data_IF_587973920093
#
_entry.id   IF_587973920093
#
_cell.length_a   1.000
_cell.length_b   1.000
_cell.length_c   1.000
_cell.angle_alpha   90.00
_cell.angle_beta   90.00
_cell.angle_gamma   90.00
#
_symmetry.space_group_name_H-M   'P 1'
#
loop_
_entity.id
_entity.type
_entity.pdbx_description
1 polymer ?
#
# COMPACT_ATOMS: atom_id res chain seq x y z
N UNK A 1 11.57 12.83 -8.94
CA UNK A 1 11.46 12.96 -8.05
C UNK A 1 10.02 11.96 -7.84
N UNK A 2 9.84 10.99 -6.88
CA UNK A 2 8.42 9.76 -6.62
C UNK A 2 7.56 10.91 -6.08
N UNK A 3 6.54 11.30 -6.34
CA UNK A 3 5.42 11.69 -5.61
C UNK A 3 4.97 11.01 -4.73
N UNK A 4 4.18 11.41 -3.35
CA UNK A 4 4.10 10.80 -2.20
C UNK A 4 2.23 11.57 -2.03
N UNK A 5 1.39 10.66 -2.18
CA UNK A 5 -0.30 10.78 -2.36
C UNK A 5 -0.58 10.26 -1.48
N UNK A 6 -1.29 11.16 -0.34
CA UNK A 6 -2.19 10.53 0.77
C UNK A 6 -3.44 11.13 0.18
N UNK A 7 -4.79 9.33 0.49
CA UNK A 7 -6.10 9.32 0.38
C UNK A 7 -6.45 9.18 1.71
N UNK A 8 -7.34 9.95 2.01
CA UNK A 8 -7.41 10.27 3.27
C UNK A 8 -9.36 10.44 3.54
N UNK A 9 -10.30 9.43 3.88
CA UNK A 9 -11.72 9.82 4.16
C UNK A 9 -11.52 10.78 5.26
N UNK A 10 -12.52 11.57 5.39
CA UNK A 10 -13.03 12.73 6.35
C UNK A 10 -13.97 11.88 6.92
N UNK A 11 -13.92 11.66 8.51
CA UNK A 11 -14.74 11.81 9.49
C UNK A 11 -15.52 12.53 9.88
N UNK A 12 -16.11 12.49 11.11
CA UNK A 12 -15.85 13.73 12.17
C UNK A 12 -15.21 14.31 12.84
N UNK A 13 -13.90 13.91 13.11
CA UNK A 13 -12.81 14.66 13.69
C UNK A 13 -11.75 14.63 12.83
N UNK A 14 -11.01 15.48 12.80
CA UNK A 14 -9.58 15.92 11.74
C UNK A 14 -8.29 14.93 12.77
N UNK A 15 -8.42 14.79 13.75
CA UNK A 15 -7.21 14.00 14.21
C UNK A 15 -6.30 13.31 13.64
N UNK A 16 -7.19 12.15 12.87
CA UNK A 16 -6.42 10.99 12.31
C UNK A 16 -5.96 11.74 11.44
N UNK A 17 -6.08 12.61 10.98
CA UNK A 17 -5.18 13.07 9.21
C UNK A 17 -4.41 13.93 10.07
N UNK A 18 -4.45 14.63 10.57
CA UNK A 18 -3.84 15.71 11.15
C UNK A 18 -2.63 15.10 11.87
N UNK A 19 -2.47 13.85 12.87
CA UNK A 19 -1.65 13.09 13.66
C UNK A 19 -0.46 12.38 12.54
N UNK A 20 -1.08 12.08 11.39
CA UNK A 20 -0.15 11.39 10.64
C UNK A 20 0.97 12.86 9.66
N UNK A 21 0.57 13.94 9.53
CA UNK A 21 1.00 14.97 9.16
C UNK A 21 2.82 14.89 9.77
N UNK A 22 3.81 14.64 8.89
CA UNK A 22 5.08 14.63 9.21
C UNK A 22 5.55 13.82 9.87
N UNK A 23 4.95 12.49 9.66
CA UNK A 23 5.23 10.84 10.03
C UNK A 23 5.28 10.50 8.95
N UNK A 24 5.09 10.69 7.49
CA UNK A 24 5.02 10.29 6.07
C UNK A 24 5.39 11.44 5.55
N UNK A 25 5.99 11.00 4.32
CA UNK A 25 6.19 11.85 3.48
C UNK A 25 5.40 12.41 2.26
N UNK A 26 4.38 13.44 2.33
CA UNK A 26 3.15 14.24 1.45
C UNK A 26 3.69 15.07 0.50
N UNK A 27 3.29 14.78 -0.60
CA UNK A 27 3.38 15.96 -1.38
C UNK A 27 1.93 16.75 -1.88
N UNK A 28 1.39 15.62 -1.33
CA UNK A 28 -0.22 15.75 -2.43
C UNK A 28 -1.08 15.07 -1.49
N UNK A 29 -2.47 15.93 -1.20
CA UNK A 29 -3.70 14.85 -0.32
C UNK A 29 -5.11 14.60 -0.74
N UNK A 30 -5.90 13.65 -1.30
CA UNK A 30 -7.19 13.48 -1.17
C UNK A 30 -8.30 13.41 -0.01
N UNK A 31 -9.05 14.05 0.45
CA UNK A 31 -9.90 14.39 0.57
C UNK A 31 -11.59 13.48 0.32
N UNK A 32 -11.97 12.50 0.71
CA UNK A 32 -12.83 11.46 0.66
C UNK A 32 -13.88 11.87 1.46
N UNK A 33 -14.93 12.82 1.45
CA UNK A 33 -15.84 13.76 2.30
C UNK A 33 -17.30 13.16 1.95
N UNK A 34 -18.46 13.56 2.33
CA UNK A 34 -19.78 13.13 1.90
C UNK A 34 -20.46 14.72 2.36
N UNK A 35 -21.68 15.14 2.08
CA UNK A 35 -22.16 15.83 1.79
C UNK A 35 -23.04 16.62 3.87
N UNK A 36 -22.26 15.42 4.84
CA UNK A 36 -22.82 15.62 6.24
C UNK A 36 -21.60 16.60 6.51
N UNK A 37 -22.52 17.64 7.58
CA UNK A 37 -22.42 18.92 8.21
C UNK A 37 -20.66 18.35 8.94
N UNK A 38 -21.33 17.61 9.52
CA UNK A 38 -19.64 17.00 10.80
C UNK A 38 -18.36 16.66 9.69
N UNK A 39 -18.80 16.20 8.77
CA UNK A 39 -17.56 16.01 7.34
C UNK A 39 -16.98 16.61 6.70
N UNK A 40 -17.79 17.81 6.63
CA UNK A 40 -17.72 19.13 6.27
C UNK A 40 -16.45 20.40 7.02
N UNK A 41 -17.64 19.92 8.05
CA UNK A 41 -16.89 21.27 9.26
C UNK A 41 -15.24 20.28 9.56
N UNK A 42 -14.69 18.99 9.45
CA UNK A 42 -13.65 18.09 9.99
C UNK A 42 -12.80 18.75 8.30
N UNK A 43 -13.50 18.65 7.43
CA UNK A 43 -12.49 18.54 5.59
C UNK A 43 -12.24 20.29 6.30
N UNK A 44 -12.71 20.84 6.13
CA UNK A 44 -12.25 22.62 6.76
C UNK A 44 -11.26 22.72 7.34
N UNK A 45 -11.53 22.10 9.02
CA UNK A 45 -10.66 22.42 9.63
C UNK A 45 -9.12 21.34 9.35
N UNK A 46 -9.22 20.29 8.62
CA UNK A 46 -7.86 19.44 8.25
C UNK A 46 -7.11 20.36 6.99
N UNK A 47 -8.02 21.19 6.12
CA UNK A 47 -7.40 22.21 5.25
C UNK A 47 -6.65 23.12 5.54
N UNK A 48 -7.34 24.04 6.42
CA UNK A 48 -6.95 25.01 7.27
C UNK A 48 -5.64 24.85 8.33
N UNK A 49 -5.61 23.59 8.97
CA UNK A 49 -4.24 22.82 9.50
C UNK A 49 -3.20 22.75 8.95
N UNK A 50 -3.86 22.03 7.49
CA UNK A 50 -2.42 21.71 6.37
C UNK A 50 -2.01 23.27 5.51
N UNK A 51 -3.00 24.02 5.43
CA UNK A 51 -2.82 25.41 4.98
C UNK A 51 -1.74 26.12 5.72
N UNK A 52 -2.01 26.02 6.90
CA UNK A 52 -1.04 26.55 7.81
C UNK A 52 0.96 26.37 8.48
N UNK A 53 0.54 25.10 7.80
CA UNK A 53 1.69 24.37 7.25
C UNK A 53 2.88 24.87 6.09
N UNK A 54 2.28 24.99 5.08
CA UNK A 54 1.94 25.54 3.85
C UNK A 54 2.13 24.26 2.53
N UNK A 55 1.30 23.17 3.48
CA UNK A 55 0.98 22.36 2.56
C UNK A 55 -0.78 22.39 1.77
N UNK A 56 -0.67 22.94 0.56
CA UNK A 56 -2.15 23.51 -0.27
C UNK A 56 -2.02 22.71 -1.23
N UNK A 57 -1.89 21.70 -1.54
CA UNK A 57 -1.87 20.68 -2.69
C UNK A 57 -2.91 19.32 -2.27
N UNK A 58 -3.93 20.09 -1.93
CA UNK A 58 -5.18 19.06 -1.94
C UNK A 58 -6.01 19.06 -2.49
N UNK A 59 -7.32 17.79 -3.07
CA UNK A 59 -8.11 17.53 -3.91
C UNK A 59 -9.13 17.46 -2.63
N UNK A 60 -10.55 17.55 -3.26
CA UNK A 60 -11.91 16.97 -2.56
C UNK A 60 -12.61 15.83 -3.48
N UNK A 61 -12.77 15.32 -2.71
CA UNK A 61 -13.60 14.00 -3.92
C UNK A 61 -15.08 13.54 -2.81
N UNK A 62 -16.09 14.12 -3.54
CA UNK A 62 -17.02 13.83 -2.83
C UNK A 62 -17.81 12.11 -2.96
N UNK A 63 -17.82 12.00 -1.69
CA UNK A 63 -18.65 10.31 -1.65
C UNK A 63 -19.70 9.56 -1.18
N UNK A 64 -20.41 8.65 -1.60
CA UNK A 64 -21.50 8.45 -0.65
C UNK A 64 -20.31 7.25 0.16
N UNK A 65 -20.90 7.41 1.73
CA UNK A 65 -20.47 6.73 2.54
C UNK A 65 -20.59 5.44 2.76
N UNK A 66 -22.01 4.98 1.96
CA UNK A 66 -22.84 3.87 1.86
C UNK A 66 -22.75 3.23 0.79
N UNK A 67 -21.91 3.34 -0.41
CA UNK A 67 -21.57 2.95 -1.57
C UNK A 67 -20.19 2.66 -1.57
N UNK A 68 -19.87 1.29 -1.28
CA UNK A 68 -18.51 0.87 -1.58
C UNK A 68 -18.22 0.39 -3.01
N UNK A 69 -18.69 0.11 -3.83
CA UNK A 69 -18.43 0.73 -5.04
C UNK A 69 -18.34 1.90 -6.01
N UNK A 70 -18.89 2.93 -5.71
CA UNK A 70 -18.69 4.33 -5.46
C UNK A 70 -17.52 4.75 -5.17
N UNK A 71 -16.88 4.10 -3.97
CA UNK A 71 -15.85 4.40 -3.29
C UNK A 71 -14.99 3.79 -3.42
N UNK A 72 -14.54 2.56 -3.90
CA UNK A 72 -13.80 1.72 -4.74
C UNK A 72 -13.12 2.85 -6.24
N UNK A 73 -14.56 3.01 -6.95
CA UNK A 73 -14.10 3.68 -8.23
C UNK A 73 -13.54 5.06 -7.81
N UNK A 74 -13.69 5.46 -7.24
CA UNK A 74 -13.47 7.25 -6.56
C UNK A 74 -11.33 6.67 -6.52
N UNK A 75 -11.54 5.70 -5.62
CA UNK A 75 -9.80 5.55 -4.81
C UNK A 75 -9.05 5.08 -6.34
N UNK A 76 -9.69 4.15 -7.47
CA UNK A 76 -9.12 3.79 -8.73
C UNK A 76 -9.04 5.20 -9.59
N UNK A 77 -10.02 6.02 -9.32
CA UNK A 77 -9.68 6.70 -10.34
C UNK A 77 -8.37 7.70 -10.17
N UNK A 78 -8.16 7.89 -8.84
CA UNK A 78 -7.38 8.86 -8.09
C UNK A 78 -6.26 8.04 -8.53
N UNK A 79 -5.99 6.68 -8.38
CA UNK A 79 -4.43 5.92 -8.55
C UNK A 79 -4.28 6.43 -10.00
N UNK A 80 -5.63 6.02 -11.52
CA UNK A 80 -5.03 5.95 -12.52
C UNK A 80 -4.92 7.29 -12.66
N UNK A 81 -5.30 8.57 -12.50
CA UNK A 81 -5.34 9.95 -12.78
C UNK A 81 -3.45 10.13 -12.01
N UNK A 82 -2.76 10.12 -11.10
CA UNK A 82 -1.59 10.26 -10.75
C UNK A 82 -0.34 9.69 -10.78
N UNK A 83 -1.23 8.31 -11.31
CA UNK A 83 -0.08 7.84 -12.46
C UNK A 83 0.04 7.88 -13.76
N UNK A 84 -0.92 8.41 -14.24
CA UNK A 84 -0.74 9.03 -15.31
C UNK A 84 -0.24 10.16 -15.65
N UNK A 85 0.30 11.11 -14.51
CA UNK A 85 1.26 12.16 -14.16
C UNK A 85 2.73 11.67 -13.71
N UNK A 86 2.79 10.79 -13.02
CA UNK A 86 4.07 9.89 -12.42
C UNK A 86 3.65 8.76 -12.35
N UNK A 87 4.20 8.21 -13.13
CA UNK A 87 4.24 6.72 -12.97
C UNK A 87 4.88 5.72 -12.02
N UNK A 88 5.87 6.74 -10.97
CA UNK A 88 6.28 6.43 -9.82
C UNK A 88 5.85 6.69 -8.56
N UNK A 89 4.47 7.53 -9.03
CA UNK A 89 3.85 7.67 -7.65
C UNK A 89 3.64 6.45 -6.57
N UNK A 90 3.85 7.17 -5.58
CA UNK A 90 3.65 6.52 -4.41
C UNK A 90 2.29 6.53 -3.27
N UNK A 91 1.48 5.86 -3.15
CA UNK A 91 0.33 6.08 -2.35
C UNK A 91 0.22 5.36 -0.61
N UNK A 92 -0.13 6.33 -0.15
CA UNK A 92 -0.82 6.20 1.27
C UNK A 92 -1.69 6.44 1.60
N UNK A 93 -2.96 5.10 2.24
CA UNK A 93 -4.24 5.37 2.29
C UNK A 93 -4.71 5.19 3.63
N UNK A 94 -4.59 6.34 3.96
CA UNK A 94 -5.69 6.36 5.60
C UNK A 94 -6.86 5.99 5.84
N UNK A 95 -6.56 5.05 7.15
CA UNK A 95 -8.19 4.24 6.68
C UNK A 95 -8.71 4.58 8.15
N UNK A 96 -7.97 5.48 9.22
CA UNK A 96 -8.97 5.03 10.51
C UNK A 96 -10.18 6.19 10.58
N UNK A 97 -10.46 7.29 10.00
CA UNK A 97 -11.80 7.60 9.55
C UNK A 97 -12.39 7.31 8.50
N UNK A 98 -14.18 7.89 8.73
CA UNK A 98 -15.31 7.36 7.87
C UNK A 98 -15.65 6.04 8.46
N UNK A 99 -16.69 5.21 7.96
CA UNK A 99 -17.21 4.27 8.21
C UNK A 99 -16.72 3.01 7.84
N UNK A 100 -17.22 1.69 8.13
CA UNK A 100 -16.59 0.47 8.20
C UNK A 100 -16.48 0.27 6.78
N UNK A 101 -17.10 0.34 5.86
CA UNK A 101 -17.24 0.51 4.38
C UNK A 101 -16.58 1.22 3.67
N UNK A 102 -16.26 2.66 4.05
CA UNK A 102 -15.38 3.10 3.17
C UNK A 102 -13.76 2.55 3.82
N UNK A 103 -13.47 2.41 4.89
CA UNK A 103 -12.17 1.72 5.78
C UNK A 103 -12.12 0.35 5.23
N UNK A 104 -13.46 -0.54 4.27
CA UNK A 104 -13.20 -1.57 3.85
C UNK A 104 -12.83 -1.52 2.21
N UNK A 105 -13.38 -0.59 1.78
CA UNK A 105 -12.85 -0.49 0.30
C UNK A 105 -11.00 0.47 0.50
N UNK A 106 -11.36 1.09 1.22
CA UNK A 106 -9.98 1.40 1.26
C UNK A 106 -8.60 0.61 1.31
N UNK A 107 -9.23 -0.71 2.23
CA UNK A 107 -8.25 -1.79 2.62
C UNK A 107 -7.97 -2.98 0.95
N UNK A 108 -9.50 -3.06 0.42
CA UNK A 108 -9.26 -3.89 -1.08
C UNK A 108 -8.56 -3.13 -1.51
N UNK A 109 -8.64 -1.41 -1.81
CA UNK A 109 -8.09 -1.06 -3.36
C UNK A 109 -6.51 -0.89 -2.96
N UNK A 110 -6.27 -0.42 -1.80
CA UNK A 110 -4.58 -0.62 -1.46
C UNK A 110 -3.96 -2.36 -1.94
N UNK A 111 -4.66 -3.53 -1.71
CA UNK A 111 -4.18 -4.79 -2.17
C UNK A 111 -3.78 -4.79 -4.06
N UNK A 112 -5.52 -3.84 -4.43
CA UNK A 112 -5.03 -3.87 -5.93
C UNK A 112 -4.19 -2.88 -6.68
N UNK A 113 -3.55 -1.67 -5.53
CA UNK A 113 -2.84 -0.60 -6.51
C UNK A 113 -1.27 -0.91 -5.21
N UNK A 114 -0.83 -1.35 -4.71
CA UNK A 114 0.14 -1.59 -3.84
C UNK A 114 0.17 -0.39 -2.98
N UNK A 115 -0.78 0.18 -2.92
CA UNK A 115 -0.83 1.42 -1.41
C UNK A 115 -0.31 0.94 -0.49
N UNK A 116 0.51 1.49 0.51
CA UNK A 116 0.74 1.76 2.05
C UNK A 116 -0.31 1.99 2.48
N UNK A 117 -1.34 1.24 3.42
CA UNK A 117 -2.46 1.33 4.38
C UNK A 117 -1.87 1.71 5.89
N UNK A 118 -2.29 3.13 6.25
CA UNK A 118 -1.80 2.97 7.35
C UNK A 118 -3.16 3.28 8.45
N UNK A 119 -2.96 3.29 9.68
CA UNK A 119 -4.35 3.74 10.86
C UNK A 119 -3.48 4.58 12.00
N UNK A 120 -4.04 5.54 11.93
CA UNK A 120 -3.31 6.35 13.35
C UNK A 120 -4.18 5.94 14.90
N UNK A 121 -3.15 5.62 15.34
CA UNK A 121 -4.27 5.15 16.78
C UNK A 121 -4.50 6.82 17.71
N UNK A 122 -5.43 6.60 18.44
CA UNK A 122 -5.69 7.54 19.50
C UNK A 122 -4.95 8.10 20.49
N UNK A 123 -4.98 9.05 20.37
CA UNK A 123 -4.15 9.40 21.78
C UNK A 123 -4.73 9.13 23.21
N UNK A 124 -4.32 8.52 23.91
CA UNK A 124 -5.03 7.58 24.93
C UNK A 124 -4.54 8.32 26.33
N UNK A 125 -4.95 8.82 27.33
CA UNK A 125 -4.63 9.43 28.37
C UNK A 125 -3.62 9.06 29.23
N UNK A 126 -2.30 9.13 29.32
CA UNK A 126 -1.12 8.31 29.82
C UNK A 126 0.11 7.71 28.60
N UNK A 127 -0.68 7.75 27.54
CA UNK A 127 0.35 7.03 26.45
C UNK A 127 1.19 8.52 26.27
N UNK A 128 2.98 8.07 26.27
CA UNK A 128 3.85 8.76 25.66
C UNK A 128 4.08 9.13 24.31
N UNK A 129 3.31 7.98 23.35
CA UNK A 129 3.55 7.81 21.73
C UNK A 129 3.97 9.34 21.28
N UNK A 130 4.86 8.86 20.54
CA UNK A 130 5.66 9.87 19.51
C UNK A 130 4.09 10.08 17.98
N UNK A 131 4.06 10.93 17.04
CA UNK A 131 3.42 11.09 16.05
C UNK A 131 3.44 9.59 15.16
N UNK A 132 5.08 9.58 15.26
CA UNK A 132 5.26 8.11 14.20
C UNK A 132 5.05 7.61 14.62
N UNK A 133 5.19 7.03 16.57
CA UNK A 133 4.69 5.44 16.82
C UNK A 133 3.13 5.57 17.09
N UNK A 134 2.21 6.70 16.80
CA UNK A 134 0.71 6.44 16.70
C UNK A 134 0.64 5.73 15.35
N UNK A 135 1.19 6.15 13.97
CA UNK A 135 1.01 5.85 13.00
C UNK A 135 1.33 4.59 12.64
N UNK A 136 0.45 3.48 12.23
CA UNK A 136 0.47 1.80 12.08
C UNK A 136 0.27 2.09 10.52
N UNK A 137 1.33 1.26 9.72
CA UNK A 137 1.94 0.55 8.96
C UNK A 137 1.75 -0.23 8.63
N UNK A 138 0.12 -0.91 7.65
CA UNK A 138 -0.01 -1.88 7.40
C UNK A 138 0.39 -2.35 5.78
N UNK A 139 1.56 -3.12 5.67
CA UNK A 139 2.33 -3.47 3.86
C UNK A 139 1.07 -4.12 3.20
N UNK A 140 0.54 -3.85 2.39
CA UNK A 140 -0.30 -4.43 1.28
C UNK A 140 0.51 -4.38 0.23
N UNK A 141 0.04 -5.73 -0.41
CA UNK A 141 1.17 -6.28 -1.56
C UNK A 141 0.48 -5.45 -2.77
N UNK A 142 1.03 -5.29 -4.01
CA UNK A 142 0.22 -5.39 -5.40
C UNK A 142 0.11 -6.70 -5.99
N UNK A 143 -1.50 -7.01 -6.11
CA UNK A 143 -1.58 -8.49 -6.20
C UNK A 143 -1.61 -8.50 -7.31
N UNK A 144 -0.37 -9.13 -8.19
CA UNK A 144 -0.38 -9.78 -9.35
C UNK A 144 -1.20 -10.74 -9.94
N UNK A 145 -1.87 -10.51 -11.61
CA UNK A 145 -2.35 -11.08 -12.06
C UNK A 145 -1.67 -12.74 -11.89
N UNK A 146 -2.29 -13.53 -11.31
CA UNK A 146 -1.84 -14.86 -11.18
C UNK A 146 -1.88 -16.12 -12.32
N UNK A 147 -3.06 -15.75 -13.03
CA UNK A 147 -3.73 -16.46 -14.40
C UNK A 147 -2.30 -16.37 -15.20
N UNK A 148 -2.22 -14.42 -15.37
CA UNK A 148 -1.52 -14.12 -16.35
C UNK A 148 0.12 -14.25 -15.94
N UNK A 149 0.14 -14.88 -14.78
CA UNK A 149 1.43 -15.17 -14.54
C UNK A 149 2.50 -16.72 -15.45
N UNK A 150 3.44 -16.01 -16.21
CA UNK A 150 4.07 -17.32 -16.66
C UNK A 150 4.45 -18.50 -15.65
N UNK A 151 4.64 -19.75 -16.51
CA UNK A 151 4.59 -20.88 -15.54
C UNK A 151 6.30 -20.93 -14.46
N UNK A 152 7.53 -20.35 -15.89
CA UNK A 152 8.73 -19.99 -15.26
C UNK A 152 8.31 -18.77 -13.77
N UNK A 153 7.59 -17.91 -14.26
CA UNK A 153 7.38 -16.55 -13.13
C UNK A 153 7.12 -17.58 -11.70
N UNK A 154 6.14 -18.83 -11.87
CA UNK A 154 5.82 -19.07 -10.42
C UNK A 154 6.49 -19.84 -10.46
N UNK A 155 7.08 -20.73 -11.31
CA UNK A 155 8.41 -21.68 -10.40
C UNK A 155 9.59 -20.74 -9.82
N UNK A 156 10.14 -19.34 -10.06
CA UNK A 156 10.60 -18.88 -9.25
C UNK A 156 10.14 -18.34 -7.90
N UNK A 157 8.76 -18.49 -7.97
CA UNK A 157 7.81 -17.56 -6.57
C UNK A 157 8.19 -18.10 -5.48
N UNK A 158 7.81 -19.86 -5.87
CA UNK A 158 7.26 -21.10 -5.60
C UNK A 158 8.43 -21.13 -4.67
N UNK A 159 10.27 -20.96 -5.34
CA UNK A 159 10.99 -21.55 -4.62
C UNK A 159 11.33 -20.91 -3.96
N UNK A 160 11.22 -18.97 -3.80
CA UNK A 160 11.24 -18.31 -2.83
C UNK A 160 10.54 -18.68 -1.55
N UNK A 161 9.53 -18.57 -2.05
CA UNK A 161 8.30 -19.09 -0.88
C UNK A 161 8.72 -20.75 0.51
N UNK A 162 9.20 -21.83 -0.88
CA UNK A 162 9.48 -22.44 -0.08
C UNK A 162 10.98 -22.29 1.41
N UNK A 163 11.46 -21.36 0.58
CA UNK A 163 12.60 -21.09 1.36
C UNK A 163 12.20 -20.87 2.91
N UNK A 164 12.76 -21.22 3.74
CA UNK A 164 12.00 -20.79 5.41
C UNK A 164 13.01 -19.60 5.91
N UNK A 165 13.99 -19.32 5.31
CA UNK A 165 15.31 -18.69 5.95
C UNK A 165 15.80 -17.69 4.43
N UNK A 166 14.91 -17.92 3.00
CA UNK A 166 14.93 -17.28 1.77
C UNK A 166 15.81 -18.23 1.28
N UNK A 167 16.37 -17.91 0.33
CA UNK A 167 17.44 -18.33 -1.15
C UNK A 167 18.38 -17.58 -1.74
N UNK A 168 19.83 -17.85 -1.71
CA UNK A 168 21.04 -17.42 -2.29
C UNK A 168 20.55 -17.28 -3.73
N UNK A 169 20.60 -16.14 -4.68
CA UNK A 169 20.57 -15.60 -5.82
C UNK A 169 21.01 -16.95 -6.47
N UNK A 170 22.84 -17.41 -6.34
CA UNK A 170 23.36 -18.07 -7.48
C UNK A 170 22.62 -19.68 -6.65
N UNK A 171 21.77 -20.19 -6.14
CA UNK A 171 21.10 -21.24 -5.26
C UNK A 171 20.11 -21.35 -6.40
N UNK A 172 19.35 -20.17 -6.72
CA UNK A 172 18.60 -20.09 -7.29
C UNK A 172 18.65 -20.15 -9.04
N UNK A 173 19.72 -19.38 -9.49
CA UNK A 173 20.29 -19.67 -10.77
C UNK A 173 20.24 -21.02 -10.98
N UNK A 174 20.85 -21.75 -10.38
CA UNK A 174 21.40 -23.68 -10.44
C UNK A 174 20.09 -24.33 -10.33
N UNK A 175 18.86 -23.77 -9.65
CA UNK A 175 17.89 -24.09 -9.67
C UNK A 175 17.37 -23.94 -11.11
N UNK A 176 17.05 -23.11 -11.43
CA UNK A 176 15.84 -22.79 -12.34
C UNK A 176 16.67 -23.03 -14.04
N UNK A 177 17.98 -23.26 -13.69
CA UNK A 177 18.82 -23.45 -15.08
C UNK A 177 18.66 -22.46 -15.46
N UNK A 178 19.16 -21.11 -15.37
CA UNK A 178 18.85 -19.87 -15.99
C UNK A 178 20.14 -18.88 -15.57
N UNK A 179 20.09 -17.89 -16.55
CA UNK A 179 20.97 -16.90 -16.10
C UNK A 179 20.73 -15.68 -14.97
N UNK A 180 21.54 -15.73 -14.34
CA UNK A 180 21.23 -14.20 -12.81
C UNK A 180 20.43 -13.07 -13.66
N UNK A 181 21.02 -12.70 -14.87
CA UNK A 181 20.12 -11.45 -15.87
C UNK A 181 18.80 -11.56 -16.00
N UNK A 182 18.13 -12.86 -16.47
CA UNK A 182 17.06 -13.76 -16.70
C UNK A 182 15.84 -13.28 -15.18
N UNK A 183 16.70 -14.08 -14.01
CA UNK A 183 15.90 -14.32 -13.15
C UNK A 183 15.65 -12.62 -12.38
N UNK A 184 16.84 -11.86 -12.76
CA UNK A 184 16.34 -10.73 -11.84
C UNK A 184 15.28 -9.55 -12.55
N UNK A 185 15.12 -9.88 -13.44
CA UNK A 185 13.91 -9.21 -14.44
C UNK A 185 12.59 -9.62 -13.82
N UNK A 186 12.22 -11.01 -13.20
CA UNK A 186 11.11 -11.52 -12.67
C UNK A 186 11.14 -11.05 -11.03
N UNK A 187 12.25 -11.86 -10.58
CA UNK A 187 12.61 -11.02 -9.29
C UNK A 187 12.67 -9.25 -8.72
N UNK A 188 12.93 -8.66 -9.56
CA UNK A 188 12.64 -6.99 -9.55
C UNK A 188 10.81 -7.37 -10.05
N UNK A 189 10.27 -7.62 -10.86
CA UNK A 189 9.21 -7.43 -11.04
C UNK A 189 8.29 -7.72 -9.35
N UNK A 190 8.93 -9.07 -8.52
CA UNK A 190 8.33 -9.52 -7.17
C UNK A 190 8.02 -8.49 -6.37
N UNK A 191 9.57 -8.14 -6.44
CA UNK A 191 9.82 -7.28 -5.03
C UNK A 191 9.26 -5.73 -5.81
N UNK A 192 8.95 -5.18 -7.05
CA UNK A 192 8.26 -4.24 -7.07
C UNK A 192 6.32 -4.14 -6.43
N UNK A 193 5.85 -5.86 -6.65
CA UNK A 193 4.79 -6.07 -6.29
C UNK A 193 4.76 -6.29 -4.73
N UNK A 194 5.75 -6.22 -3.90
CA UNK A 194 5.69 -6.23 -2.68
C UNK A 194 6.23 -8.03 -2.09
N UNK A 195 6.15 -9.03 -2.81
CA UNK A 195 5.96 -10.31 -3.04
C UNK A 195 7.41 -10.93 -2.25
N UNK A 196 8.81 -10.18 -2.60
CA UNK A 196 9.79 -10.57 -2.08
C UNK A 196 10.67 -9.66 -1.66
N UNK A 197 11.46 -9.83 -0.66
CA UNK A 197 12.45 -8.85 -0.38
C UNK A 197 13.62 -9.33 -0.91
N UNK A 198 14.57 -8.29 -0.77
CA UNK A 198 15.97 -8.76 -1.34
C UNK A 198 17.01 -7.90 -0.52
N UNK A 199 17.79 -9.14 0.61
CA UNK A 199 18.37 -8.79 1.28
C UNK A 199 19.77 -9.05 1.45
N UNK A 200 21.15 -8.47 2.20
CA UNK A 200 22.56 -8.49 1.71
C UNK A 200 23.14 -9.49 3.08
N UNK A 201 23.63 -10.15 3.03
CA UNK A 201 24.60 -10.94 3.65
C UNK A 201 25.44 -11.15 3.08
N UNK A 202 26.46 -10.42 3.58
CA UNK A 202 27.88 -9.61 3.40
C UNK A 202 27.81 -9.93 1.86
N UNK A 203 28.44 -10.62 0.94
CA UNK A 203 28.80 -10.25 -1.10
C UNK A 203 27.64 -11.02 -1.44
N UNK A 204 26.65 -11.77 -0.68
CA UNK A 204 25.87 -12.98 -0.79
C UNK A 204 23.96 -12.08 -0.67
N UNK A 205 23.27 -11.91 -2.08
CA UNK A 205 22.31 -11.25 -2.47
C UNK A 205 21.13 -12.37 -2.01
N UNK A 206 20.35 -12.29 -0.87
CA UNK A 206 19.54 -13.46 -0.09
C UNK A 206 18.19 -12.66 -0.75
N UNK A 207 17.05 -14.10 -1.18
CA UNK A 207 15.88 -13.20 -1.45
C UNK A 207 15.04 -14.02 -0.84
N UNK A 208 14.17 -13.19 0.20
CA UNK A 208 12.88 -13.72 1.25
C UNK A 208 11.96 -13.28 0.54
N UNK A 209 10.52 -14.21 0.42
CA UNK A 209 9.08 -14.30 0.73
C UNK A 209 8.62 -13.41 1.50
N UNK A 210 8.24 -12.58 1.07
CA UNK A 210 6.99 -11.96 2.57
C UNK A 210 6.01 -12.67 2.83
N UNK A 211 5.07 -12.39 4.08
CA UNK A 211 3.82 -13.31 3.90
C UNK A 211 2.94 -13.04 3.21
N UNK A 212 3.00 -11.96 2.33
CA UNK A 212 1.99 -11.68 1.05
C UNK A 212 2.60 -12.62 -0.12
N UNK A 213 3.99 -12.76 -0.56
CA UNK A 213 4.28 -13.90 -1.25
C UNK A 213 4.09 -14.96 -0.81
N UNK A 214 3.82 -15.62 0.19
CA UNK A 214 3.68 -16.78 0.88
C UNK A 214 2.26 -17.12 0.38
N UNK A 215 1.31 -16.17 0.88
CA UNK A 215 -0.23 -16.25 0.97
C UNK A 215 -0.55 -16.44 -1.01
N UNK A 216 0.03 -15.52 -1.71
CA UNK A 216 -0.10 -15.72 -2.97
C UNK A 216 0.75 -17.36 -3.09
N UNK A 217 1.40 -17.62 -2.93
CA UNK A 217 2.31 -18.85 -3.30
C UNK A 217 0.89 -20.16 -3.01
N UNK A 218 0.14 -20.17 -1.34
CA UNK A 218 -0.56 -20.95 -0.85
C UNK A 218 -1.30 -21.00 -2.02
N UNK A 219 -2.14 -20.35 -2.95
CA UNK A 219 -3.59 -19.92 -3.82
C UNK A 219 -2.47 -20.57 -5.05
N UNK A 220 -1.37 -20.26 -5.02
CA UNK A 220 -0.62 -21.28 -6.42
C UNK A 220 -0.20 -22.67 -6.63
N UNK A 221 -0.40 -22.66 -5.33
CA UNK A 221 -0.34 -24.09 -4.84
C UNK A 221 -1.59 -25.25 -5.14
N UNK A 222 -2.15 -24.38 -3.95
CA UNK A 222 -3.73 -24.88 -4.16
C UNK A 222 -4.31 -25.22 -5.80
N UNK A 223 -4.03 -24.22 -7.00
CA UNK A 223 -4.52 -24.52 -8.24
C UNK A 223 -3.84 -25.21 -8.67
N UNK A 224 -2.55 -25.36 -8.47
CA UNK A 224 -1.63 -26.96 -8.78
C UNK A 224 -2.00 -28.38 -8.50
N UNK A 225 -3.09 -28.05 -7.13
CA UNK A 225 -3.74 -29.29 -6.87
C UNK A 225 -4.63 -29.79 -7.44
N UNK A 226 -4.88 -31.32 -8.00
CA UNK A 226 -5.44 -32.22 -8.55
C UNK A 226 -7.03 -32.16 -8.14
#
# INVERSE_FOLDING_TARGET
MVQHVHICPVGFYPEPILAAVGALPADKYYFLYNEHEESLKCLEAVKTALAAIGQNNNMEMDIDPFDYSAVVGTLMKIHHEERHQDPDTHFYINFTNGTNIVAGACCSVSYFIGATLYYVMRDEPGSNLSKTERVRIIKTPRIPDIEKMKPFAKDILSKICESKLGIEMQALSLYMQSSPQKLNHHINSFISSGLVEKTKDGRKVVLVATEQGKLLYSWIAEDAGF
#
